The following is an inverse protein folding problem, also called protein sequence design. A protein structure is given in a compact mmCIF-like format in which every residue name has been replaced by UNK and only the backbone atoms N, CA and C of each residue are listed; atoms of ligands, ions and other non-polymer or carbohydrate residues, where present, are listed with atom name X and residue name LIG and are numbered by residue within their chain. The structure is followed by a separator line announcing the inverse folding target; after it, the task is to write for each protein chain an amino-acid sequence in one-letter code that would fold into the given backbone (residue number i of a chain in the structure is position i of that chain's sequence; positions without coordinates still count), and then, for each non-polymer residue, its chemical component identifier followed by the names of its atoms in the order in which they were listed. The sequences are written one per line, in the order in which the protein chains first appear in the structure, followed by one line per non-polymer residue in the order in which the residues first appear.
data_IF_163523325524
#
_entry.id   IF_163523325524
#
_cell.length_a   1.000
_cell.length_b   1.000
_cell.length_c   1.000
_cell.angle_alpha   90.00
_cell.angle_beta   90.00
_cell.angle_gamma   90.00
#
_symmetry.space_group_name_H-M   'P 1'
#
loop_
_entity.id
_entity.type
_entity.pdbx_description
1 polymer ?
#
# COMPACT_ATOMS: atom_id res chain seq x y z
N UNK A 1 0.03 -5.25 -3.49
CA UNK A 1 -0.14 -4.78 -2.36
C UNK A 1 1.23 -4.88 -1.85
N UNK A 2 1.69 -6.18 -1.61
CA UNK A 2 2.78 -6.72 -0.66
C UNK A 2 3.66 -5.76 -1.05
N UNK A 3 4.28 -5.78 -2.79
CA UNK A 3 5.47 -4.94 -3.47
C UNK A 3 5.00 -3.26 -3.13
N UNK A 4 3.80 -2.73 -2.81
CA UNK A 4 3.93 -0.98 -2.15
C UNK A 4 4.34 -1.16 -0.70
N UNK A 5 4.39 -2.10 -0.21
CA UNK A 5 4.75 -2.10 1.05
C UNK A 5 5.72 -1.89 1.62
N UNK A 6 6.35 -3.39 0.77
CA UNK A 6 7.83 -3.54 1.15
C UNK A 6 8.66 -2.51 0.13
N UNK A 7 8.04 -1.63 -0.74
CA UNK A 7 8.45 -0.52 -1.03
C UNK A 7 9.12 1.03 0.27
N UNK A 8 6.98 0.52 0.62
CA UNK A 8 7.44 1.89 1.76
C UNK A 8 8.61 1.32 2.84
N UNK A 9 8.67 0.20 2.99
CA UNK A 9 9.64 -0.17 4.57
C UNK A 9 10.77 -0.06 3.95
N UNK A 10 11.18 -0.45 2.26
CA UNK A 10 12.51 0.29 2.27
C UNK A 10 13.11 1.20 1.98
N UNK A 11 12.47 2.67 1.76
CA UNK A 11 12.19 3.64 1.89
C UNK A 11 12.31 4.34 3.15
N UNK A 12 11.69 3.97 4.27
CA UNK A 12 11.88 4.36 5.66
C UNK A 12 13.20 4.10 6.29
N UNK A 13 13.36 2.69 5.78
CA UNK A 13 14.79 1.96 6.25
C UNK A 13 16.16 3.03 5.48
N UNK A 14 15.85 3.39 4.42
CA UNK A 14 16.56 4.31 3.39
C UNK A 14 16.74 5.68 4.01
N UNK A 15 15.72 6.28 4.74
CA UNK A 15 15.26 7.31 5.41
C UNK A 15 16.11 7.61 6.72
N UNK A 16 15.82 6.74 7.09
CA UNK A 16 16.66 5.84 9.16
C UNK A 16 18.00 6.43 8.38
N UNK A 17 18.37 6.05 7.29
CA UNK A 17 20.22 5.59 7.06
C UNK A 17 20.86 6.94 6.29
N UNK A 18 19.57 8.14 5.61
CA UNK A 18 20.02 9.27 5.45
C UNK A 18 20.53 9.99 6.46
N UNK A 19 21.71 10.98 6.35
CA UNK A 19 22.34 11.85 7.10
C UNK A 19 21.97 13.36 6.77
N UNK A 20 21.19 13.08 5.58
CA UNK A 20 20.53 14.72 5.06
C UNK A 20 19.11 14.81 5.63
N UNK A 21 18.74 15.42 6.62
CA UNK A 21 17.52 15.58 7.21
C UNK A 21 16.24 15.85 5.62
N UNK A 22 16.67 16.76 4.78
CA UNK A 22 15.83 16.86 3.54
C UNK A 22 15.35 15.58 2.90
N UNK A 23 16.40 14.85 2.56
CA UNK A 23 16.49 13.17 2.12
C UNK A 23 15.75 12.60 2.73
N UNK A 24 15.91 12.82 3.91
CA UNK A 24 15.39 11.73 4.48
C UNK A 24 13.47 11.94 4.95
N UNK A 25 13.22 13.66 4.90
CA UNK A 25 12.23 13.21 4.76
C UNK A 25 11.00 13.39 3.89
N UNK A 26 11.91 13.28 2.36
CA UNK A 26 11.36 13.02 1.09
C UNK A 26 11.28 11.77 0.91
N UNK A 27 12.43 10.90 1.71
CA UNK A 27 11.96 9.13 1.73
C UNK A 27 11.17 8.72 2.29
N UNK A 28 10.89 9.54 3.46
CA UNK A 28 9.63 9.27 4.16
C UNK A 28 8.05 9.70 3.83
N UNK A 29 8.23 10.86 2.88
CA UNK A 29 7.28 10.95 2.46
C UNK A 29 6.73 10.20 1.04
N UNK A 30 7.42 9.84 0.35
CA UNK A 30 7.56 8.51 -0.42
C UNK A 30 6.97 7.50 0.19
N UNK A 31 7.40 6.61 1.04
CA UNK A 31 6.73 5.45 1.81
C UNK A 31 5.27 5.70 2.31
N UNK A 32 5.15 6.79 2.93
CA UNK A 32 3.70 6.91 3.16
C UNK A 32 2.80 6.96 1.57
N UNK A 33 3.06 7.67 0.86
CA UNK A 33 2.63 7.92 -0.50
C UNK A 33 2.07 6.35 -0.52
N UNK A 34 2.96 5.52 -0.79
CA UNK A 34 2.99 4.05 -1.07
C UNK A 34 2.04 3.11 -0.01
N UNK A 35 2.07 3.61 0.93
CA UNK A 35 1.29 3.12 1.87
C UNK A 35 -0.45 3.61 1.66
N UNK A 36 -0.26 5.15 1.31
CA UNK A 36 -1.79 5.30 1.00
C UNK A 36 -2.32 4.81 -0.47
N UNK A 37 -1.48 4.59 -1.53
CA UNK A 37 -1.42 3.57 -2.49
C UNK A 37 -2.05 2.53 -2.36
N UNK A 38 -1.84 1.45 -1.54
CA UNK A 38 -1.94 0.33 -1.26
C UNK A 38 -3.34 0.38 -0.47
N UNK A 39 -3.68 1.26 0.84
CA UNK A 39 -4.67 1.03 1.37
C UNK A 39 -5.92 1.50 0.21
N UNK A 40 -5.79 2.45 -0.79
CA UNK A 40 -6.67 2.57 -2.01
C UNK A 40 -7.05 1.77 -2.48
N UNK A 41 -5.78 1.07 -3.11
CA UNK A 41 -6.81 -0.15 -3.95
C UNK A 41 -6.96 -1.66 -2.99
N UNK A 42 -6.37 -1.74 -1.55
CA UNK A 42 -7.58 -2.17 -0.52
C UNK A 42 -8.57 -2.15 -0.37
N UNK A 43 -9.17 -0.88 -0.66
CA UNK A 43 -10.53 -0.34 -0.06
C UNK A 43 -11.26 -0.02 -1.28
N UNK A 44 -10.54 -0.34 -2.39
CA UNK A 44 -11.46 -0.34 -3.81
C UNK A 44 -11.81 -2.16 -4.42
N UNK A 45 -11.13 -3.02 -3.85
CA UNK A 45 -11.05 -4.37 -3.83
C UNK A 45 -11.94 -4.85 -2.77
N UNK A 46 -12.01 -3.94 -1.66
CA UNK A 46 -12.92 -4.59 -1.01
C UNK A 46 -14.30 -3.93 -1.43
N UNK A 47 -14.88 -3.03 -1.68
CA UNK A 47 -15.68 -2.56 -2.36
C UNK A 47 -15.95 -3.39 -3.50
N UNK A 48 -15.28 -3.38 -4.57
CA UNK A 48 -15.37 -4.65 -5.58
C UNK A 48 -16.44 -6.06 -5.15
N UNK A 49 -15.57 -6.20 -4.03
CA UNK A 49 -15.50 -8.06 -3.51
C UNK A 49 -17.25 -7.93 -2.91
N UNK A 50 -17.40 -6.77 -2.17
CA UNK A 50 -18.77 -6.42 -1.59
C UNK A 50 -19.96 -6.09 -2.50
N UNK A 51 -19.52 -5.64 -3.38
CA UNK A 51 -20.45 -5.33 -4.73
C UNK A 51 -20.89 -6.52 -5.59
N UNK A 52 -19.66 -7.29 -5.88
CA UNK A 52 -20.26 -8.93 -6.64
C UNK A 52 -20.80 -10.01 -5.27
N UNK A 53 -22.06 -10.04 -5.16
CA UNK A 53 -22.50 -11.31 -4.26
C UNK A 53 -21.97 -12.53 -5.20
N UNK A 54 -21.26 -13.12 -4.67
CA UNK A 54 -19.91 -14.30 -5.09
C UNK A 54 -21.06 -15.57 -5.40
N UNK A 55 -21.68 -15.61 -6.65
CA UNK A 55 -22.37 -15.90 -7.19
C UNK A 55 -21.99 -17.64 -6.91
N UNK A 56 -22.77 -18.28 -6.05
CA UNK A 56 -22.69 -19.23 -5.16
C UNK A 56 -23.43 -20.31 -6.23
N UNK A 57 -22.17 -21.24 -7.17
CA UNK A 57 -23.25 -22.06 -7.77
C UNK A 57 -24.08 -23.31 -7.00
N UNK A 58 -25.36 -23.10 -6.98
CA UNK A 58 -26.50 -23.87 -6.73
C UNK A 58 -26.22 -25.14 -7.78
N UNK A 59 -25.32 -25.75 -6.82
CA UNK A 59 -25.54 -27.64 -7.23
C UNK A 59 -26.71 -28.14 -6.55
N UNK A 60 -27.79 -28.13 -7.09
CA UNK A 60 -28.81 -28.88 -6.94
C UNK A 60 -29.32 -30.52 -7.78
#
# INVERSE_FOLDING_TARGET
MVLLLETADALDLRARRSTDPVQAAQLHQHAEERRQEAARLRSRLGALRRQSPARRPAFG
#
